data_IF_507847661108
#
_entry.id   IF_507847661108
#
_cell.length_a   1.000
_cell.length_b   1.000
_cell.length_c   1.000
_cell.angle_alpha   90.00
_cell.angle_beta   90.00
_cell.angle_gamma   90.00
#
_symmetry.space_group_name_H-M   'P 1'
#
loop_
_entity.id
_entity.type
_entity.pdbx_description
1 polymer ?
#
# COMPACT_ATOMS: atom_id res chain seq x y z
N UNK A 1 -23.67 0.81 -4.34
CA UNK A 1 -23.32 -0.06 -4.21
C UNK A 1 -22.75 0.25 -2.14
N UNK A 2 -23.47 -0.73 -1.22
CA UNK A 2 -23.47 -0.40 0.09
C UNK A 2 -22.72 -1.40 0.82
N UNK A 3 -21.55 -0.29 1.33
CA UNK A 3 -20.36 -1.08 2.24
C UNK A 3 -20.87 -1.91 3.38
N UNK A 4 -20.59 -2.69 3.96
CA UNK A 4 -21.16 -3.30 5.14
C UNK A 4 -20.68 -3.05 6.01
N UNK A 5 -20.64 -2.91 7.19
CA UNK A 5 -20.03 -3.21 8.55
C UNK A 5 -19.77 -3.99 9.24
N UNK A 6 -18.48 -3.88 9.53
CA UNK A 6 -17.63 -5.57 10.13
C UNK A 6 -17.05 -5.05 11.59
N UNK A 7 -17.80 -6.76 11.91
CA UNK A 7 -16.52 -6.72 13.21
C UNK A 7 -15.07 -6.29 13.36
N UNK A 8 -15.10 -5.83 14.58
CA UNK A 8 -13.31 -5.36 15.00
C UNK A 8 -12.13 -6.41 14.50
N UNK A 9 -12.67 -7.84 14.93
CA UNK A 9 -11.60 -8.88 14.46
C UNK A 9 -11.54 -8.54 13.11
N UNK A 10 -12.10 -8.46 12.12
CA UNK A 10 -12.32 -8.76 10.74
C UNK A 10 -11.03 -8.21 9.81
N UNK A 11 -10.18 -7.03 10.68
CA UNK A 11 -9.22 -7.01 10.51
C UNK A 11 -7.93 -7.87 10.69
N UNK A 12 -7.78 -8.62 11.62
CA UNK A 12 -6.87 -9.80 11.48
C UNK A 12 -7.48 -10.77 10.84
N UNK A 13 -8.67 -10.97 10.44
CA UNK A 13 -9.22 -11.96 9.84
C UNK A 13 -8.79 -11.83 8.30
N UNK A 14 -8.45 -10.68 7.41
CA UNK A 14 -7.80 -10.42 6.46
C UNK A 14 -6.68 -10.55 6.49
N UNK A 15 -5.91 -10.43 7.15
CA UNK A 15 -4.54 -11.41 6.64
C UNK A 15 -4.51 -12.86 7.29
N UNK A 16 -4.98 -12.71 8.22
CA UNK A 16 -5.17 -14.60 7.95
C UNK A 16 -6.00 -15.58 6.42
N UNK A 17 -7.03 -14.89 6.02
CA UNK A 17 -7.40 -15.25 4.81
C UNK A 17 -6.40 -14.66 4.12
N UNK A 18 -5.82 -13.84 3.83
CA UNK A 18 -4.79 -12.93 2.56
C UNK A 18 -3.52 -14.45 3.18
N UNK A 19 -2.72 -14.56 3.91
CA UNK A 19 -2.18 -15.86 4.18
C UNK A 19 -2.66 -17.42 3.35
N UNK A 20 -3.94 -17.72 3.70
CA UNK A 20 -4.42 -18.66 2.99
C UNK A 20 -4.08 -18.96 1.66
N UNK A 21 -4.84 -17.62 0.82
CA UNK A 21 -4.86 -17.32 -0.41
C UNK A 21 -3.60 -17.55 -1.11
N UNK A 22 -2.65 -16.78 -0.59
CA UNK A 22 -0.90 -16.82 -0.58
C UNK A 22 -0.70 -18.23 -0.62
N UNK A 23 -0.95 -19.45 0.18
CA UNK A 23 -0.64 -20.89 0.48
C UNK A 23 -1.52 -21.42 -0.98
N UNK A 24 -2.65 -21.20 -1.47
CA UNK A 24 -3.21 -21.34 -2.67
C UNK A 24 -2.25 -21.19 -3.93
N UNK A 25 -1.46 -20.33 -4.03
CA UNK A 25 -0.06 -20.33 -5.04
C UNK A 25 0.97 -19.34 -4.64
N UNK A 26 1.65 -20.01 -3.80
CA UNK A 26 2.56 -19.08 -3.68
C UNK A 26 3.81 -18.14 -4.38
N UNK A 27 4.10 -19.47 -5.23
CA UNK A 27 4.86 -18.98 -6.41
C UNK A 27 4.32 -17.46 -7.37
N UNK A 28 3.62 -17.72 -7.92
CA UNK A 28 2.61 -16.24 -8.53
C UNK A 28 2.84 -15.23 -7.25
N UNK A 29 2.18 -15.40 -6.19
CA UNK A 29 2.53 -13.57 -5.33
C UNK A 29 3.60 -13.66 -5.14
N UNK A 30 5.11 -15.06 -4.74
CA UNK A 30 6.04 -14.17 -4.67
C UNK A 30 6.86 -13.47 -5.77
N UNK A 31 6.42 -14.11 -7.31
CA UNK A 31 6.88 -13.39 -8.85
C UNK A 31 6.14 -12.33 -8.80
N UNK A 32 5.23 -11.99 -7.66
CA UNK A 32 4.25 -10.38 -7.60
C UNK A 32 4.95 -9.34 -6.99
N UNK A 33 5.46 -10.10 -5.78
CA UNK A 33 6.14 -9.54 -4.72
C UNK A 33 7.21 -9.02 -5.00
N UNK A 34 8.19 -9.83 -5.78
CA UNK A 34 9.70 -9.50 -6.07
C UNK A 34 9.43 -8.29 -7.46
N UNK A 35 8.44 -8.41 -8.72
CA UNK A 35 8.07 -7.82 -9.66
C UNK A 35 7.98 -6.13 -8.98
N UNK A 36 7.41 -6.27 -8.01
CA UNK A 36 7.03 -4.68 -7.18
C UNK A 36 8.41 -4.72 -6.87
N UNK A 37 9.09 -5.48 -5.90
CA UNK A 37 10.27 -4.95 -5.39
C UNK A 37 11.39 -4.57 -6.19
N UNK A 38 11.21 -4.88 -7.56
CA UNK A 38 12.36 -4.72 -8.76
C UNK A 38 11.69 -3.06 -9.63
N UNK A 39 10.20 -3.34 -9.42
CA UNK A 39 9.75 -1.74 -9.31
C UNK A 39 10.37 -0.81 -8.63
N UNK A 40 10.10 -0.85 -7.20
CA UNK A 40 10.12 -0.15 -6.18
C UNK A 40 11.86 0.54 -6.62
N UNK A 41 13.04 -0.77 -6.56
CA UNK A 41 14.41 -0.57 -6.69
C UNK A 41 14.26 0.23 -7.95
N UNK A 42 13.89 0.40 -9.09
CA UNK A 42 14.06 1.01 -10.55
C UNK A 42 13.71 2.57 -9.76
N UNK A 43 12.62 2.70 -9.77
CA UNK A 43 12.26 3.97 -9.44
C UNK A 43 13.31 4.85 -8.38
N UNK A 44 13.82 4.27 -7.99
CA UNK A 44 15.08 4.92 -7.35
C UNK A 44 16.05 5.40 -8.07
N UNK A 45 16.55 4.21 -9.11
CA UNK A 45 16.99 5.26 -10.17
C UNK A 45 17.14 6.55 -11.03
N UNK A 46 15.86 7.07 -11.00
CA UNK A 46 15.88 8.42 -11.41
C UNK A 46 15.05 9.21 -10.43
N UNK A 47 16.03 10.00 -9.76
CA UNK A 47 15.75 10.65 -8.76
C UNK A 47 14.41 11.77 -8.95
N UNK A 48 13.59 11.69 -8.06
CA UNK A 48 12.32 12.04 -7.97
C UNK A 48 11.19 11.86 -9.28
N UNK A 49 11.76 11.55 -10.61
CA UNK A 49 10.25 11.50 -11.33
C UNK A 49 10.20 9.90 -11.04
N UNK A 50 11.49 8.95 -11.00
CA UNK A 50 10.89 7.67 -10.70
C UNK A 50 10.35 7.16 -9.63
N UNK A 51 9.99 8.06 -8.65
CA UNK A 51 9.23 8.07 -7.46
C UNK A 51 8.15 8.16 -7.82
N UNK A 52 7.69 9.77 -8.36
CA UNK A 52 6.31 9.81 -9.12
C UNK A 52 5.78 9.32 -9.84
N UNK A 53 6.31 8.49 -10.49
CA UNK A 53 6.31 7.23 -11.72
C UNK A 53 5.53 6.26 -11.17
N UNK A 54 5.86 5.89 -9.72
CA UNK A 54 5.61 4.42 -8.88
C UNK A 54 4.47 5.06 -7.93
N UNK A 55 4.58 6.21 -7.51
CA UNK A 55 3.09 6.84 -7.16
C UNK A 55 2.21 6.52 -7.69
N UNK A 56 2.11 7.61 -8.47
CA UNK A 56 0.88 7.02 -9.89
C UNK A 56 0.54 6.10 -10.44
N UNK A 57 1.59 4.73 -10.34
CA UNK A 57 1.78 3.95 -10.78
C UNK A 57 0.36 2.88 -9.98
N UNK A 58 0.38 3.33 -8.32
CA UNK A 58 0.00 2.88 -7.59
C UNK A 58 -0.99 2.10 -7.50
N UNK A 59 -2.23 2.93 -7.87
CA UNK A 59 -3.57 2.19 -8.18
C UNK A 59 -4.09 1.37 -9.26
N UNK A 60 -3.08 1.57 -10.06
CA UNK A 60 -2.93 0.13 -11.26
C UNK A 60 -2.38 -1.34 -10.50
N UNK A 61 -1.11 -0.89 -10.50
CA UNK A 61 -0.16 -2.18 -9.46
C UNK A 61 -1.58 -2.92 -8.36
N UNK A 62 -2.41 -1.83 -7.98
CA UNK A 62 -3.16 -2.61 -6.50
C UNK A 62 -3.94 -2.83 -7.00
N UNK A 63 -4.66 -2.48 -8.67
CA UNK A 63 -6.26 -3.29 -9.07
C UNK A 63 -5.07 -4.37 -9.86
N UNK A 64 -4.24 -4.70 -10.06
CA UNK A 64 -3.38 -6.01 -11.09
C UNK A 64 -2.97 -6.72 -10.18
N UNK A 65 -2.92 -6.92 -8.81
CA UNK A 65 -3.30 -7.42 -7.73
C UNK A 65 -3.89 -8.26 -6.94
N UNK A 66 -5.14 -7.21 -6.87
CA UNK A 66 -6.56 -7.59 -6.53
C UNK A 66 -7.45 -8.50 -7.24
N UNK A 67 -7.06 -8.67 -8.66
CA UNK A 67 -7.61 -9.52 -10.01
C UNK A 67 -6.80 -10.35 -9.85
N UNK A 68 -5.10 -10.38 -9.46
CA UNK A 68 -4.35 -11.80 -9.58
C UNK A 68 -5.20 -13.03 -8.71
N UNK A 69 -5.66 -11.48 -7.35
CA UNK A 69 -5.60 -12.59 -5.85
C UNK A 69 -7.93 -13.34 -6.59
N UNK A 70 -8.26 -12.41 -6.86
CA UNK A 70 -9.94 -13.43 -6.98
C UNK A 70 -9.50 -14.18 -8.16
N UNK A 71 -8.59 -14.65 -9.27
CA UNK A 71 -8.58 -15.54 -10.25
C UNK A 71 -7.59 -16.33 -9.53
N UNK A 72 -6.76 -16.29 -8.22
CA UNK A 72 -6.34 -17.27 -7.65
C UNK A 72 -7.56 -17.90 -6.54
N UNK A 73 -8.35 -17.03 -5.74
CA UNK A 73 -9.31 -17.18 -4.66
C UNK A 73 -10.81 -17.90 -5.66
N UNK A 74 -10.55 -17.88 -7.10
CA UNK A 74 -11.60 -18.81 -7.92
C UNK A 74 -10.95 -20.33 -8.35
N UNK A 75 -9.83 -20.61 -7.90
CA UNK A 75 -9.02 -21.89 -7.90
C UNK A 75 -8.30 -22.09 -9.15
N UNK A 76 -8.31 -20.93 -9.78
CA UNK A 76 -7.47 -20.52 -11.33
C UNK A 76 -6.19 -20.57 -11.49
N UNK A 77 -5.09 -21.17 -11.79
CA UNK A 77 -3.57 -21.01 -11.82
C UNK A 77 -3.59 -19.34 -12.77
N UNK A 78 -2.21 -18.66 -12.29
CA UNK A 78 -2.07 -17.80 -12.35
C UNK A 78 -0.71 -17.97 -13.53
N UNK A 79 -1.23 -16.90 -14.47
CA UNK A 79 -0.31 -17.39 -15.88
C UNK A 79 0.40 -15.97 -15.95
N UNK A 80 1.37 -15.93 -17.16
CA UNK A 80 2.11 -14.65 -17.36
C UNK A 80 1.62 -14.09 -17.95
N UNK A 81 0.59 -14.18 -18.74
CA UNK A 81 -0.38 -13.03 -19.76
C UNK A 81 -1.40 -12.44 -19.23
N UNK A 82 -1.67 -12.85 -17.83
CA UNK A 82 -3.04 -12.89 -17.56
C UNK A 82 -2.50 -11.52 -16.35
N UNK A 83 -1.57 -11.42 -15.38
CA UNK A 83 -1.20 -9.84 -15.24
C UNK A 83 -1.47 -8.55 -15.84
N UNK A 84 -1.29 -8.52 -17.01
CA UNK A 84 -1.60 -7.67 -17.77
C UNK A 84 -3.22 -7.65 -18.43
N UNK A 85 -3.61 -8.58 -18.00
CA UNK A 85 -5.59 -8.83 -18.75
C UNK A 85 -6.45 -7.86 -17.96
N UNK A 86 -6.06 -7.35 -16.57
CA UNK A 86 -7.32 -5.95 -15.90
C UNK A 86 -7.13 -4.78 -16.51
N UNK A 87 -5.78 -4.79 -17.13
CA UNK A 87 -5.71 -3.69 -18.38
C UNK A 87 -6.19 -3.63 -19.40
N UNK A 88 -6.63 -5.01 -19.94
CA UNK A 88 -6.92 -4.70 -21.79
C UNK A 88 -7.52 -3.77 -22.19
N UNK A 89 -8.97 -3.58 -21.21
CA UNK A 89 -9.96 -2.44 -21.39
C UNK A 89 -9.59 -1.02 -21.55
N UNK A 90 -9.33 -0.22 -22.40
CA UNK A 90 -8.36 1.17 -22.99
C UNK A 90 -9.11 1.96 -21.58
N UNK A 91 -10.67 1.54 -21.69
CA UNK A 91 -11.54 2.68 -21.00
C UNK A 91 -11.47 2.39 -19.11
N UNK A 92 -10.99 0.94 -19.07
CA UNK A 92 -10.48 1.12 -17.29
C UNK A 92 -9.21 1.31 -17.07
N UNK A 93 -7.83 1.00 -18.23
CA UNK A 93 -6.72 1.81 -18.15
C UNK A 93 -6.60 2.87 -18.24
N UNK A 94 -7.71 3.74 -18.76
CA UNK A 94 -7.56 5.01 -18.32
C UNK A 94 -8.42 5.88 -17.56
N UNK A 95 -9.32 5.26 -16.87
CA UNK A 95 -9.51 5.76 -15.68
C UNK A 95 -8.51 5.59 -14.73
N UNK A 96 -8.14 4.71 -14.68
CA UNK A 96 -7.23 3.80 -12.93
C UNK A 96 -5.94 4.99 -13.55
N UNK A 97 -5.55 5.53 -15.04
CA UNK A 97 -4.57 6.29 -14.78
C UNK A 97 -4.87 7.39 -14.20
N UNK A 98 -6.17 7.82 -15.00
CA UNK A 98 -6.45 9.39 -14.16
C UNK A 98 -6.82 9.12 -12.56
N UNK A 99 -7.11 7.76 -11.82
CA UNK A 99 -6.86 7.68 -10.48
C UNK A 99 -5.42 8.17 -9.82
N UNK A 100 -4.38 7.79 -10.77
CA UNK A 100 -3.38 7.63 -10.25
C UNK A 100 -2.77 8.92 -10.46
N UNK A 101 -2.81 9.65 -11.52
CA UNK A 101 -2.85 10.99 -11.62
C UNK A 101 -3.29 11.90 -10.59
N UNK A 102 -4.77 11.41 -10.16
CA UNK A 102 -5.22 12.14 -8.86
C UNK A 102 -4.44 11.25 -7.90
N UNK A 103 -3.88 10.57 -7.44
CA UNK A 103 -3.66 10.15 -6.22
C UNK A 103 -1.95 10.57 -5.93
N UNK A 104 -1.46 10.92 -7.13
CA UNK A 104 0.15 11.54 -7.38
C UNK A 104 -0.34 12.94 -6.51
N UNK A 105 -1.09 13.45 -7.47
CA UNK A 105 -1.19 15.23 -6.96
C UNK A 105 -1.70 15.21 -5.65
N UNK A 106 -2.47 14.48 -5.13
CA UNK A 106 -3.02 14.32 -3.33
C UNK A 106 -1.59 13.95 -2.81
N UNK A 107 -0.61 13.37 -3.16
CA UNK A 107 0.18 13.10 -2.70
C UNK A 107 1.20 13.63 -2.14
N UNK A 108 1.59 14.35 -3.41
CA UNK A 108 2.52 16.12 -3.48
C UNK A 108 1.71 17.33 -3.08
N UNK A 109 0.76 17.34 -3.02
CA UNK A 109 -0.25 18.39 -2.12
C UNK A 109 0.03 18.33 -0.71
N UNK A 110 -0.29 17.06 0.13
CA UNK A 110 0.14 16.59 1.23
C UNK A 110 1.38 16.99 1.99
N UNK A 111 2.23 16.22 0.87
CA UNK A 111 3.99 16.85 1.17
C UNK A 111 4.34 17.84 1.01
N UNK A 112 3.43 18.70 0.07
CA UNK A 112 3.83 20.37 0.16
C UNK A 112 2.87 21.36 1.61
N UNK A 113 2.00 20.46 1.93
CA UNK A 113 1.43 21.15 2.69
C UNK A 113 1.63 20.64 4.23
N UNK A 114 2.68 19.58 4.37
CA UNK A 114 3.17 18.88 5.56
C UNK A 114 4.41 19.85 6.12
N UNK A 115 5.17 20.34 4.74
CA UNK A 115 6.40 21.05 5.09
C UNK A 115 5.64 22.24 5.34
N UNK A 116 5.09 23.29 5.28
CA UNK A 116 4.58 24.57 5.29
C UNK A 116 4.75 25.23 6.83
N UNK A 117 4.40 24.14 7.45
CA UNK A 117 4.56 24.43 8.87
C UNK A 117 6.14 24.88 10.17
N UNK A 118 7.01 24.17 9.09
CA UNK A 118 8.32 23.58 9.14
C UNK A 118 9.32 24.37 8.68
N UNK A 119 9.46 25.35 7.72
CA UNK A 119 9.94 25.86 6.38
C UNK A 119 10.81 26.55 7.65
N UNK A 120 10.76 27.24 8.65
CA UNK A 120 11.63 27.94 9.59
C UNK A 120 12.81 26.83 10.31
N UNK A 121 12.06 25.82 10.72
CA UNK A 121 13.00 24.92 11.33
C UNK A 121 13.99 24.03 10.33
N UNK A 122 13.18 24.01 8.96
CA UNK A 122 14.08 23.18 8.05
C UNK A 122 15.22 24.45 7.06
N UNK A 123 14.99 25.70 7.37
CA UNK A 123 15.76 26.47 6.24
C UNK A 123 17.17 26.48 7.49
N UNK A 124 17.07 26.47 9.24
CA UNK A 124 17.56 26.66 10.11
C UNK A 124 18.67 25.75 10.03
N UNK A 125 18.36 24.84 9.74
CA UNK A 125 19.17 23.42 9.57
C UNK A 125 20.25 23.94 8.42
N UNK A 126 19.85 24.79 7.64
CA UNK A 126 21.35 25.60 6.71
C UNK A 126 21.96 26.81 6.91
N UNK A 127 23.55 26.08 7.31
CA UNK A 127 23.79 27.63 8.25
C UNK A 127 24.06 28.94 6.87
N UNK A 128 24.67 29.95 7.73
CA UNK A 128 25.17 30.88 6.96
C UNK A 128 25.60 31.04 5.45
N UNK A 129 26.87 29.94 5.96
CA UNK A 129 27.40 29.24 4.76
C UNK A 129 26.93 28.62 3.71
N UNK A 130 26.03 27.93 3.63
CA UNK A 130 25.23 27.00 2.94
C UNK A 130 25.71 25.81 3.53
N UNK A 131 26.01 25.31 4.28
CA UNK A 131 26.32 23.97 4.89
C UNK A 131 25.62 23.53 5.47
N UNK A 132 24.94 22.24 5.34
CA UNK A 132 23.88 21.65 5.91
C UNK A 132 24.17 20.69 7.06
N UNK A 133 23.68 21.10 8.29
CA UNK A 133 23.93 20.24 9.81
C UNK A 133 22.63 19.22 9.07
N UNK A 134 23.42 17.70 9.26
CA UNK A 134 22.51 16.80 8.91
C UNK A 134 21.63 16.38 9.95
N UNK A 135 22.28 16.83 10.97
CA UNK A 135 21.55 16.39 12.31
C UNK A 135 20.52 17.37 13.16
N UNK A 136 20.41 18.27 12.96
CA UNK A 136 19.62 19.52 12.14
C UNK A 136 18.54 19.14 11.36
N UNK A 137 19.12 18.61 10.10
CA UNK A 137 17.94 18.77 9.18
C UNK A 137 17.02 17.35 9.84
N UNK A 138 17.42 16.44 10.18
CA UNK A 138 17.06 15.36 10.40
C UNK A 138 15.88 15.37 11.74
N UNK A 139 16.51 16.24 12.45
CA UNK A 139 15.39 16.47 13.44
C UNK A 139 14.42 17.48 13.15
N UNK A 140 14.79 18.61 11.80
CA UNK A 140 13.54 19.31 11.69
C UNK A 140 12.99 18.41 10.56
N UNK A 141 12.93 17.49 9.97
CA UNK A 141 11.91 16.46 9.02
C UNK A 141 11.11 15.71 9.92
N UNK A 142 11.17 15.73 11.60
CA UNK A 142 10.04 14.81 12.34
C UNK A 142 9.02 15.55 11.70
N UNK A 143 8.63 16.57 11.89
CA UNK A 143 7.53 17.18 12.14
C UNK A 143 6.91 17.01 10.89
N UNK A 144 7.08 17.39 9.47
CA UNK A 144 7.31 17.20 8.40
C UNK A 144 6.46 15.49 8.26
N UNK A 145 7.32 14.66 8.59
CA UNK A 145 6.78 13.24 8.21
C UNK A 145 5.76 13.09 9.01
N UNK A 146 5.56 13.26 10.31
CA UNK A 146 4.41 12.97 10.67
C UNK A 146 2.95 13.53 10.61
N UNK A 147 3.16 14.90 9.96
CA UNK A 147 2.19 15.65 9.77
C UNK A 147 1.97 14.72 8.26
N UNK A 148 3.14 14.81 7.06
CA UNK A 148 2.69 13.85 6.37
C UNK A 148 1.55 12.42 6.72
N UNK A 149 2.35 11.59 7.50
CA UNK A 149 1.99 10.70 7.85
C UNK A 149 0.18 10.49 8.21
N UNK A 150 0.02 11.55 9.05
CA UNK A 150 -1.57 12.34 9.37
C UNK A 150 -2.38 12.94 7.78
N UNK A 151 -1.92 13.36 7.40
CA UNK A 151 -2.41 13.48 5.82
C UNK A 151 -2.66 12.12 5.14
N UNK A 152 -1.65 11.50 4.75
CA UNK A 152 -1.86 10.01 4.01
C UNK A 152 -2.74 8.88 4.68
N UNK A 153 -3.27 9.12 5.52
CA UNK A 153 -3.79 8.47 6.30
C UNK A 153 -5.62 8.78 5.85
N UNK A 154 -6.27 10.06 5.28
CA UNK A 154 -7.00 10.81 4.81
C UNK A 154 -6.49 10.55 3.13
N UNK A 155 -5.78 10.40 2.70
CA UNK A 155 -5.76 9.61 1.63
C UNK A 155 -5.69 8.43 1.07
N UNK A 156 -5.33 7.48 1.96
CA UNK A 156 -5.56 6.02 2.12
C UNK A 156 -7.11 5.90 2.19
N UNK A 157 -8.09 6.43 3.36
CA UNK A 157 -8.89 6.33 3.13
C UNK A 157 -9.79 6.95 2.06
N UNK A 158 -9.44 7.44 1.18
CA UNK A 158 -10.15 7.91 -0.14
C UNK A 158 -9.62 6.80 -1.21
N UNK A 159 -8.54 6.70 -0.99
CA UNK A 159 -7.78 5.68 -2.59
C UNK A 159 -7.77 4.27 -2.28
N UNK A 160 -8.31 3.53 -0.92
CA UNK A 160 -8.01 2.08 -0.20
C UNK A 160 -8.65 1.07 -1.42
N UNK A 161 -10.19 1.15 -1.64
CA UNK A 161 -10.51 0.79 -2.68
C UNK A 161 -11.23 1.46 -3.97
N UNK A 162 -10.90 2.20 -4.03
CA UNK A 162 -11.07 3.45 -5.13
C UNK A 162 -9.93 2.11 -6.57
N UNK A 163 -9.21 1.46 -6.79
CA UNK A 163 -8.94 0.82 -8.00
C UNK A 163 -9.77 -0.43 -8.02
N UNK A 164 -10.31 -0.88 -7.28
CA UNK A 164 -11.18 -2.12 -7.35
C UNK A 164 -12.63 -1.89 -7.88
N UNK A 165 -12.87 -0.89 -7.43
CA UNK A 165 -14.18 0.01 -7.69
C UNK A 165 -14.17 0.13 -8.91
N UNK A 166 -13.42 0.95 -9.60
CA UNK A 166 -13.24 1.73 -10.52
C UNK A 166 -13.35 -0.01 -11.51
N UNK A 167 -11.85 -0.61 -11.60
CA UNK A 167 -11.88 -1.77 -12.04
C UNK A 167 -12.86 -2.63 -12.53
N UNK A 168 -13.83 -3.03 -11.44
CA UNK A 168 -14.79 -4.36 -11.48
C UNK A 168 -16.06 -3.43 -11.54
N UNK A 169 -16.18 -2.50 -11.06
CA UNK A 169 -17.81 -1.63 -11.07
C UNK A 169 -17.65 -0.73 -12.03
N UNK A 170 -16.90 -0.67 -12.70
CA UNK A 170 -16.49 0.42 -14.00
C UNK A 170 -17.56 1.56 -13.57
N UNK A 171 -17.52 2.43 -12.60
CA UNK A 171 -17.71 3.78 -11.58
C UNK A 171 -17.00 5.17 -12.08
N UNK A 172 -17.25 6.04 -11.75
CA UNK A 172 -16.25 7.15 -12.19
C UNK A 172 -15.32 7.40 -10.82
N UNK A 173 -14.34 7.97 -11.14
CA UNK A 173 -13.02 8.57 -9.90
C UNK A 173 -13.96 8.60 -9.13
N UNK A 174 -14.65 10.22 -8.72
CA UNK A 174 -15.51 10.45 -7.69
C UNK A 174 -16.19 9.96 -6.91
N UNK A 175 -17.26 8.97 -7.65
CA UNK A 175 -17.80 8.12 -7.15
C UNK A 175 -17.22 7.09 -6.26
N UNK A 176 -15.98 6.36 -6.92
CA UNK A 176 -14.96 5.51 -6.29
C UNK A 176 -14.49 5.86 -4.55
N UNK A 177 -13.89 7.15 -5.40
CA UNK A 177 -13.42 7.69 -3.86
C UNK A 177 -14.41 7.78 -2.48
N UNK A 178 -14.92 8.30 -2.76
CA UNK A 178 -16.67 8.40 -2.25
C UNK A 178 -16.87 6.86 -1.23
N UNK A 179 -17.39 6.06 -2.48
CA UNK A 179 -17.84 4.78 -1.91
C UNK A 179 -16.76 4.04 -0.86
N UNK A 180 -15.21 4.43 -0.95
CA UNK A 180 -13.60 4.15 -0.38
C UNK A 180 -13.96 4.50 0.55
N UNK A 181 -13.95 5.89 0.97
CA UNK A 181 -14.45 6.56 2.11
C UNK A 181 -15.33 6.51 2.83
N UNK A 182 -16.82 6.00 2.48
CA UNK A 182 -18.22 5.32 3.53
C UNK A 182 -17.12 4.21 3.78
N UNK A 183 -16.57 3.05 3.14
CA UNK A 183 -16.75 1.83 3.01
C UNK A 183 -15.43 1.99 4.38
N UNK A 184 -14.01 2.90 4.62
CA UNK A 184 -13.15 2.70 5.61
C UNK A 184 -13.49 3.48 7.12
N UNK A 185 -15.03 4.37 6.29
CA UNK A 185 -15.39 5.32 7.58
C UNK A 185 -16.11 4.02 8.49
N UNK A 186 -17.33 3.48 7.90
CA UNK A 186 -17.92 2.24 8.78
C UNK A 186 -17.47 1.58 8.96
N UNK A 187 -16.27 1.39 8.68
CA UNK A 187 -14.85 -0.14 8.97
C UNK A 187 -13.62 0.83 9.73
N UNK A 188 -13.67 1.47 10.45
CA UNK A 188 -12.42 1.86 11.31
C UNK A 188 -11.64 1.22 11.83
N UNK A 189 -12.41 0.37 12.95
CA UNK A 189 -12.06 -0.14 13.96
C UNK A 189 -11.19 -2.01 13.15
N UNK A 190 -11.98 -2.51 12.71
CA UNK A 190 -11.53 -3.77 11.23
C UNK A 190 -9.86 -3.00 10.52
N UNK A 191 -10.02 -1.95 10.18
CA UNK A 191 -8.97 -1.27 9.81
C UNK A 191 -7.52 -0.94 10.39
N UNK A 192 -7.98 -0.26 11.73
CA UNK A 192 -7.37 0.03 12.82
C UNK A 192 -6.25 -1.29 13.39
N UNK A 193 -7.15 -2.56 13.75
CA UNK A 193 -6.76 -3.74 14.06
C UNK A 193 -5.78 -4.42 12.98
N UNK A 194 -5.96 -3.90 11.60
CA UNK A 194 -5.43 -4.30 10.29
C UNK A 194 -3.73 -3.65 10.43
N UNK A 195 -3.83 -2.22 10.50
CA UNK A 195 -2.65 -1.46 10.39
C UNK A 195 -1.88 -1.70 11.55
N UNK A 196 -2.43 -1.85 12.51
CA UNK A 196 -1.85 -2.15 14.04
C UNK A 196 -1.19 -3.67 14.01
N UNK A 197 -1.66 -4.65 13.04
CA UNK A 197 -1.17 -6.16 13.00
C UNK A 197 -0.14 -6.24 12.12
N UNK A 198 -0.38 -5.37 10.97
CA UNK A 198 0.54 -5.52 9.82
C UNK A 198 2.09 -4.68 10.83
N UNK A 199 1.63 -3.48 11.33
CA UNK A 199 3.06 -3.04 12.09
C UNK A 199 3.32 -3.60 13.10
N UNK A 200 2.73 -4.63 13.65
CA UNK A 200 3.43 -5.27 14.90
C UNK A 200 4.28 -6.84 14.13
N UNK A 201 3.96 -6.90 13.12
CA UNK A 201 4.63 -7.75 11.81
C UNK A 201 6.03 -7.87 10.98
N UNK A 202 6.03 -6.25 11.17
CA UNK A 202 7.10 -5.22 10.58
C UNK A 202 7.80 -4.87 12.00
N UNK A 203 7.18 -4.60 12.88
CA UNK A 203 8.16 -4.03 14.27
C UNK A 203 9.21 -5.72 14.84
N UNK A 204 8.21 -6.46 14.39
CA UNK A 204 8.79 -7.61 14.49
C UNK A 204 10.12 -8.17 14.26
N UNK A 205 9.75 -7.93 12.75
CA UNK A 205 10.91 -8.53 12.06
C UNK A 205 12.09 -7.77 12.05
N UNK A 206 12.06 -6.26 12.76
CA UNK A 206 12.98 -5.37 12.88
C UNK A 206 13.25 -5.70 14.51
N UNK A 207 12.57 -6.15 15.37
CA UNK A 207 13.68 -6.92 16.40
C UNK A 207 14.40 -7.64 16.33
N UNK A 208 13.58 -8.80 15.42
CA UNK A 208 14.82 -10.30 14.86
C UNK A 208 16.05 -9.71 14.26
N UNK A 209 15.77 -8.23 13.43
CA UNK A 209 17.16 -8.16 12.75
C UNK A 209 17.91 -7.15 13.77
N UNK A 210 17.77 -6.55 14.56
CA UNK A 210 18.70 -6.19 15.26
C UNK A 210 19.14 -7.36 16.74
N UNK A 211 18.29 -8.21 16.82
CA UNK A 211 18.92 -9.54 17.74
C UNK A 211 20.01 -9.72 17.03
N UNK A 212 19.36 -10.59 15.64
CA UNK A 212 20.41 -10.79 14.85
C UNK A 212 22.08 -10.64 15.03
N UNK A 213 21.90 -8.84 14.91
CA UNK A 213 23.41 -8.13 14.77
C UNK A 213 23.80 -8.18 15.71
N UNK A 214 22.84 -8.24 17.02
CA UNK A 214 23.71 -8.31 18.78
C UNK A 214 24.51 -9.07 18.92
N UNK A 215 23.92 -10.60 17.94
CA UNK A 215 24.73 -11.78 17.84
C UNK A 215 26.35 -12.25 16.92
N UNK A 216 26.18 -10.75 16.60
CA UNK A 216 27.73 -10.67 15.76
C UNK A 216 27.45 -10.96 14.21
N UNK A 217 25.94 -11.15 13.64
CA UNK A 217 26.01 -10.66 12.31
C UNK A 217 25.97 -9.25 11.81
N UNK A 218 27.01 -9.73 10.27
CA UNK A 218 27.18 -8.49 9.86
C UNK A 218 25.71 -7.74 9.23
N UNK A 219 25.64 -6.36 8.77
CA UNK A 219 24.72 -5.94 8.26
C UNK A 219 24.14 -6.46 6.81
N UNK A 220 25.07 -6.64 6.51
CA UNK A 220 25.05 -7.52 4.68
C UNK A 220 24.44 -8.93 5.07
N UNK A 221 24.98 -9.57 6.20
CA UNK A 221 24.27 -11.35 5.82
C UNK A 221 23.05 -11.07 6.55
N UNK A 222 22.14 -10.10 7.63
CA UNK A 222 21.09 -10.01 8.80
C UNK A 222 20.38 -9.41 6.97
N UNK A 223 20.80 -8.64 5.99
CA UNK A 223 20.24 -8.03 4.93
C UNK A 223 19.30 -9.46 3.93
N UNK A 224 20.45 -9.61 3.92
CA UNK A 224 20.61 -11.06 2.48
C UNK A 224 19.51 -12.80 3.90
N UNK A 225 19.66 -12.79 4.94
CA UNK A 225 18.57 -13.15 5.67
C UNK A 225 16.98 -12.75 5.80
N UNK A 226 16.68 -11.67 5.34
CA UNK A 226 15.62 -10.51 5.71
C UNK A 226 15.03 -10.75 4.73
N UNK A 227 15.72 -10.91 3.59
CA UNK A 227 15.07 -9.82 1.53
C UNK A 227 14.40 -11.25 1.66
N UNK A 228 14.53 -12.20 1.64
CA UNK A 228 13.10 -13.52 1.07
C UNK A 228 11.97 -13.08 2.35
N UNK A 229 12.15 -13.22 3.44
CA UNK A 229 11.37 -13.14 4.60
C UNK A 229 10.45 -11.80 4.06
N UNK A 230 10.74 -10.74 3.90
CA UNK A 230 10.14 -9.51 3.28
C UNK A 230 9.37 -9.82 2.28
N UNK A 231 9.71 -10.79 1.32
CA UNK A 231 9.15 -10.80 -0.05
C UNK A 231 8.05 -11.72 0.30
N UNK A 232 8.26 -12.68 0.95
CA UNK A 232 6.94 -13.60 1.46
C UNK A 232 5.67 -12.76 2.23
N UNK A 233 6.64 -11.34 3.54
CA UNK A 233 5.19 -11.11 3.77
C UNK A 233 4.71 -9.66 3.02
N UNK A 234 5.48 -9.37 2.02
CA UNK A 234 4.98 -8.21 0.55
C UNK A 234 4.02 -9.07 -0.15
N UNK A 235 4.14 -10.40 -0.46
CA UNK A 235 3.23 -11.30 -1.12
C UNK A 235 2.02 -11.61 0.03
N UNK A 236 2.30 -11.95 1.27
CA UNK A 236 0.85 -11.86 1.60
C UNK A 236 0.09 -11.00 2.17
N UNK A 237 0.75 -9.80 1.93
CA UNK A 237 0.22 -8.61 2.53
C UNK A 237 -0.47 -7.96 1.29
N UNK A 238 0.17 -8.16 -0.14
CA UNK A 238 -0.97 -7.97 -1.11
C UNK A 238 -2.23 -8.93 -1.43
N UNK A 239 -2.03 -10.08 -1.28
CA UNK A 239 -3.00 -11.27 -0.66
C UNK A 239 -4.37 -10.72 -0.07
N UNK A 240 -3.93 -9.97 0.96
CA UNK A 240 -4.91 -9.70 2.20
C UNK A 240 -5.63 -8.19 2.13
N UNK A 241 -5.49 -7.60 0.79
CA UNK A 241 -6.53 -6.48 0.34
C UNK A 241 -7.52 -7.33 -0.51
N UNK A 242 -7.27 -8.06 -0.67
CA UNK A 242 -8.91 -8.93 -1.63
C UNK A 242 -9.69 -9.41 -0.30
N UNK A 243 -9.46 -10.16 0.60
CA UNK A 243 -10.57 -10.24 1.53
C UNK A 243 -11.20 -9.10 2.37
N UNK A 244 -10.29 -8.23 2.64
CA UNK A 244 -10.12 -6.50 2.84
C UNK A 244 -11.63 -5.85 2.11
N UNK A 245 -11.58 -6.61 0.80
CA UNK A 245 -12.28 -6.24 -0.20
C UNK A 245 -13.35 -6.66 -0.41
N UNK A 246 -13.85 -8.10 -0.77
CA UNK A 246 -14.50 -8.89 -0.54
C UNK A 246 -15.34 -8.70 0.46
N UNK A 247 -14.87 -8.78 1.73
CA UNK A 247 -15.71 -8.61 3.09
C UNK A 247 -16.50 -7.89 3.38
N UNK A 248 -15.90 -6.04 2.89
CA UNK A 248 -16.51 -4.76 2.55
C UNK A 248 -17.82 -5.19 1.29
N UNK A 249 -17.33 -5.39 0.24
CA UNK A 249 -18.44 -5.20 -0.75
C UNK A 249 -19.07 -6.40 -1.47
N UNK A 250 -18.48 -7.79 -0.90
CA UNK A 250 -18.70 -9.17 -1.40
C UNK A 250 -20.38 -9.37 -1.36
N UNK A 251 -20.70 -10.12 -1.97
CA UNK A 251 -22.30 -10.42 -2.54
C UNK A 251 -23.07 -11.00 -1.11
N UNK A 252 -22.16 -11.84 0.04
CA UNK A 252 -22.21 -12.32 1.00
C UNK A 252 -23.13 -11.25 2.14
N UNK A 253 -23.17 -9.92 1.96
CA UNK A 253 -23.80 -9.14 2.65
C UNK A 253 -25.49 -8.27 2.55
N UNK A 254 -26.05 -8.70 1.15
CA UNK A 254 -26.87 -8.46 0.69
C UNK A 254 -28.25 -9.73 1.33
N UNK A 255 -27.91 -10.82 1.57
CA UNK A 255 -28.42 -11.83 2.12
C UNK A 255 -28.82 -11.49 3.81
N UNK A 256 -28.57 -10.76 4.50
CA UNK A 256 -28.59 -9.93 5.81
C UNK A 256 -29.71 -9.36 6.08
N UNK A 257 -30.89 -8.79 5.09
CA UNK A 257 -31.58 -8.51 5.23
C UNK A 257 -33.24 -8.85 5.27
#
# INVERSE_FOLDING_TARGET
MQAATLPFMSGWLWIRYGYKLFLSQPLAMLFWSMMTSVLITASYLVPILGQMILIASTPILTFISLSACQHIAAGRLMRLPMWVEPLRAPEIRRRLLGLGMAYLASCLTAGFLATLPFLDDLSAAINEQGVLDEHALIAAMQGPFITFGLLYVLISILFWHAPALIGWHKIKIAQALFFSMVACWRNKGPFLLYVVSWAGIFFALQFVAEFLGMLGLSPSSTQMLLTPVNIVLAAVLYCSFYPAYTSIFGDNNASAN
#
